data_IF_869911657410
#
_entry.id   IF_869911657410
#
_cell.length_a   1.000
_cell.length_b   1.000
_cell.length_c   1.000
_cell.angle_alpha   90.00
_cell.angle_beta   90.00
_cell.angle_gamma   90.00
#
_symmetry.space_group_name_H-M   'P 1'
#
loop_
_entity.id
_entity.type
_entity.pdbx_description
1 polymer ?
#
# COMPACT_ATOMS: atom_id res chain seq x y z
N UNK A 1 -28.26 13.05 -38.73
CA UNK A 1 -26.83 13.79 -38.45
C UNK A 1 -26.17 13.39 -36.81
N UNK A 2 -24.97 12.54 -36.63
CA UNK A 2 -24.37 12.38 -35.23
C UNK A 2 -25.48 11.79 -34.42
N UNK A 3 -25.69 10.34 -34.58
CA UNK A 3 -26.03 9.60 -33.92
C UNK A 3 -24.27 9.03 -33.06
N UNK A 4 -24.56 9.04 -31.77
CA UNK A 4 -23.51 8.49 -30.92
C UNK A 4 -24.07 7.28 -29.95
N UNK A 5 -23.01 6.62 -30.75
CA UNK A 5 -23.26 4.84 -30.78
C UNK A 5 -22.12 4.83 -29.53
N UNK A 6 -23.09 4.50 -28.58
CA UNK A 6 -22.49 2.82 -27.12
C UNK A 6 -21.86 2.06 -27.64
N UNK A 7 -20.67 1.67 -27.28
CA UNK A 7 -19.93 0.42 -27.14
C UNK A 7 -20.35 -0.45 -26.49
N UNK A 8 -21.32 -0.90 -26.63
CA UNK A 8 -21.27 -2.36 -25.38
C UNK A 8 -20.74 -3.57 -25.69
N UNK A 9 -19.97 -3.87 -25.05
CA UNK A 9 -18.97 -5.23 -25.53
C UNK A 9 -19.01 -6.45 -24.55
N UNK A 10 -20.12 -7.74 -25.31
CA UNK A 10 -20.18 -8.61 -24.41
C UNK A 10 -18.94 -9.19 -24.73
N UNK A 11 -18.49 -9.82 -23.49
CA UNK A 11 -17.68 -11.38 -23.73
C UNK A 11 -18.41 -12.41 -23.76
N UNK A 12 -18.86 -13.15 -24.59
CA UNK A 12 -19.48 -14.76 -24.42
C UNK A 12 -17.69 -15.59 -24.08
N UNK A 13 -18.38 -16.49 -22.70
CA UNK A 13 -17.82 -17.44 -22.09
C UNK A 13 -17.34 -18.55 -23.80
N UNK A 14 -16.02 -18.87 -23.45
CA UNK A 14 -15.61 -20.23 -24.50
C UNK A 14 -14.87 -20.55 -23.45
N UNK A 15 -15.10 -21.80 -23.13
CA UNK A 15 -14.64 -23.76 -22.92
C UNK A 15 -13.48 -23.89 -23.36
N UNK A 16 -12.03 -23.47 -22.28
CA UNK A 16 -11.20 -24.85 -23.50
C UNK A 16 -10.56 -25.58 -22.20
N UNK A 17 -10.47 -26.83 -22.19
CA UNK A 17 -10.13 -27.76 -21.07
C UNK A 17 -8.44 -28.06 -21.20
N UNK A 18 -7.93 -28.03 -20.05
CA UNK A 18 -6.35 -28.17 -19.65
C UNK A 18 -6.39 -29.63 -20.30
N UNK A 19 -4.87 -29.20 -21.14
CA UNK A 19 -3.77 -30.27 -21.48
C UNK A 19 -2.53 -30.13 -20.77
N UNK A 20 -2.04 -31.43 -20.36
CA UNK A 20 -1.02 -31.68 -19.76
C UNK A 20 0.10 -32.37 -20.61
N UNK A 21 1.30 -31.74 -21.30
CA UNK A 21 2.58 -32.48 -21.55
C UNK A 21 3.59 -32.12 -21.05
N UNK A 22 4.62 -33.31 -20.62
CA UNK A 22 6.09 -33.59 -20.16
C UNK A 22 6.82 -32.87 -21.41
N UNK A 23 8.20 -32.70 -21.27
CA UNK A 23 9.24 -32.76 -21.64
C UNK A 23 9.87 -33.19 -22.98
N UNK A 24 10.31 -33.50 -24.22
CA UNK A 24 11.57 -33.81 -24.95
C UNK A 24 12.62 -32.80 -25.05
N UNK A 25 13.61 -32.91 -24.55
CA UNK A 25 15.32 -32.05 -25.35
C UNK A 25 15.34 -32.31 -26.86
N UNK A 26 15.70 -31.80 -27.81
CA UNK A 26 16.76 -31.84 -28.62
C UNK A 26 17.73 -30.86 -28.77
N UNK A 27 18.90 -31.31 -28.78
CA UNK A 27 19.81 -30.48 -29.33
C UNK A 27 20.10 -30.52 -31.19
N UNK A 28 20.50 -28.92 -31.38
CA UNK A 28 20.92 -29.28 -33.07
C UNK A 28 22.10 -27.98 -33.04
N UNK A 29 23.33 -28.36 -33.35
CA UNK A 29 24.46 -27.21 -33.20
C UNK A 29 24.76 -27.30 -34.76
N UNK A 30 24.93 -25.95 -35.08
CA UNK A 30 25.91 -25.21 -36.13
C UNK A 30 26.89 -24.28 -36.21
N UNK A 31 27.91 -24.82 -36.65
CA UNK A 31 29.41 -24.04 -36.18
C UNK A 31 29.39 -22.50 -37.11
N UNK A 32 30.12 -21.58 -36.57
CA UNK A 32 30.63 -20.29 -37.52
C UNK A 32 31.89 -19.52 -36.95
N UNK A 33 32.67 -19.79 -37.58
CA UNK A 33 34.14 -19.21 -36.41
C UNK A 33 34.15 -17.87 -37.41
N UNK A 34 34.43 -17.06 -36.30
CA UNK A 34 35.46 -15.73 -36.86
C UNK A 34 35.88 -14.31 -36.29
N UNK A 35 36.95 -14.54 -35.39
CA UNK A 35 38.02 -13.29 -35.06
C UNK A 35 37.51 -12.15 -34.48
N UNK A 36 38.08 -11.83 -33.77
CA UNK A 36 38.03 -10.11 -33.41
C UNK A 36 38.38 -9.89 -31.95
N UNK A 37 39.66 -9.89 -30.92
CA UNK A 37 39.91 -9.58 -30.11
C UNK A 37 40.72 -7.84 -30.65
N UNK A 38 40.61 -6.88 -29.84
CA UNK A 38 41.45 -6.58 -28.71
C UNK A 38 41.03 -6.64 -27.36
N UNK A 39 41.39 -6.75 -26.21
CA UNK A 39 42.34 -6.41 -25.65
C UNK A 39 41.86 -5.29 -24.76
N UNK A 40 41.24 -5.06 -23.51
CA UNK A 40 41.76 -4.16 -22.64
C UNK A 40 41.61 -4.93 -21.19
N UNK A 41 43.01 -4.76 -20.55
CA UNK A 41 42.76 -5.34 -19.06
C UNK A 41 42.44 -4.27 -18.39
N UNK A 42 41.09 -4.32 -17.77
CA UNK A 42 41.03 -3.32 -16.29
C UNK A 42 41.69 -4.49 -15.22
N UNK A 43 42.57 -4.29 -14.83
CA UNK A 43 42.78 -4.57 -13.24
C UNK A 43 42.05 -3.53 -12.64
N UNK A 44 40.68 -4.66 -12.04
CA UNK A 44 40.14 -4.24 -10.66
C UNK A 44 41.15 -4.35 -9.50
N UNK A 45 41.61 -3.38 -9.32
CA UNK A 45 42.14 -3.37 -7.51
C UNK A 45 40.91 -3.11 -6.70
N UNK A 46 40.34 -4.66 -6.14
CA UNK A 46 39.63 -4.74 -4.90
C UNK A 46 40.60 -4.67 -3.68
N UNK A 47 41.45 -3.40 -3.29
CA UNK A 47 42.12 -3.58 -2.11
C UNK A 47 41.26 -2.77 -1.16
N UNK A 48 40.10 -3.91 -0.56
CA UNK A 48 39.57 -3.69 0.41
C UNK A 48 41.03 -3.98 1.79
N UNK A 49 41.01 -3.00 2.63
CA UNK A 49 42.20 -2.96 3.42
C UNK A 49 42.16 -4.33 4.46
N UNK A 50 43.07 -4.88 4.44
CA UNK A 50 43.34 -6.40 5.61
C UNK A 50 43.79 -5.51 6.30
N UNK A 51 42.12 -5.36 7.42
CA UNK A 51 43.30 -4.57 9.10
C UNK A 51 43.04 -5.84 9.97
N UNK A 52 44.31 -5.51 10.80
CA UNK A 52 45.12 -6.44 11.94
C UNK A 52 43.90 -6.57 12.96
N UNK A 53 43.98 -7.17 13.87
CA UNK A 53 43.80 -7.24 15.25
C UNK A 53 43.94 -6.68 16.18
N UNK A 54 44.23 -5.61 15.93
CA UNK A 54 45.92 -4.69 16.70
C UNK A 54 44.79 -2.84 16.56
N UNK A 55 44.53 -2.87 15.69
CA UNK A 55 43.31 -1.13 15.73
C UNK A 55 42.84 -1.14 17.21
N UNK A 56 42.77 -0.08 18.08
CA UNK A 56 42.45 0.49 18.76
C UNK A 56 40.88 0.42 18.64
N UNK A 57 39.87 0.73 19.82
CA UNK A 57 38.74 0.63 19.70
C UNK A 57 38.23 1.78 19.14
N UNK A 58 39.19 3.04 19.40
CA UNK A 58 38.93 4.33 18.70
C UNK A 58 39.04 4.19 17.31
N UNK A 59 40.28 3.71 16.83
CA UNK A 59 40.72 3.90 15.13
C UNK A 59 40.27 2.87 14.70
N UNK A 60 39.09 1.85 15.04
CA UNK A 60 37.90 1.17 14.52
C UNK A 60 36.61 2.12 14.32
N UNK A 61 36.00 2.57 15.55
CA UNK A 61 35.30 3.57 15.58
C UNK A 61 35.37 4.94 14.82
N UNK A 62 36.65 5.49 14.45
CA UNK A 62 36.62 6.76 13.68
C UNK A 62 36.99 6.38 12.15
N UNK A 63 37.29 5.68 12.10
CA UNK A 63 37.44 4.66 10.65
C UNK A 63 36.37 3.94 9.88
N UNK A 64 35.51 3.60 10.89
CA UNK A 64 34.20 2.73 10.27
C UNK A 64 32.44 2.63 10.73
N UNK A 65 32.63 3.79 11.67
CA UNK A 65 31.55 3.58 12.24
C UNK A 65 30.96 5.61 12.49
N UNK A 66 32.10 5.78 12.53
CA UNK A 66 32.00 7.47 12.39
C UNK A 66 31.69 7.81 10.73
N UNK A 67 31.83 7.01 9.84
CA UNK A 67 31.14 7.28 8.37
C UNK A 67 29.74 6.88 8.17
N UNK A 68 29.37 6.20 8.82
CA UNK A 68 27.97 5.69 8.79
C UNK A 68 27.21 6.93 9.42
N UNK A 69 27.57 7.36 10.92
CA UNK A 69 26.89 8.67 11.28
C UNK A 69 26.64 10.13 10.43
N UNK A 70 27.92 10.37 9.56
CA UNK A 70 28.14 10.62 8.22
C UNK A 70 27.60 10.17 6.83
N UNK A 71 27.26 9.57 6.75
CA UNK A 71 26.99 9.09 5.51
C UNK A 71 25.31 9.68 5.47
N UNK A 72 25.43 10.59 3.64
CA UNK A 72 23.98 10.76 3.17
C UNK A 72 23.43 9.80 2.79
N UNK A 73 23.46 8.56 2.81
CA UNK A 73 22.84 7.03 1.84
C UNK A 73 22.24 6.09 3.04
N UNK A 74 20.90 5.72 2.78
CA UNK A 74 20.67 5.53 3.89
C UNK A 74 21.42 4.23 4.40
N UNK A 75 20.87 3.71 5.82
CA UNK A 75 21.52 2.89 6.45
C UNK A 75 20.62 1.31 6.42
N UNK A 76 21.19 0.24 6.79
CA UNK A 76 19.93 -1.48 6.71
C UNK A 76 18.87 -0.84 7.30
N UNK A 77 18.83 -0.15 8.69
CA UNK A 77 17.48 0.00 9.79
C UNK A 77 15.96 0.84 8.69
N UNK A 78 16.78 1.76 7.46
CA UNK A 78 15.77 2.23 6.48
C UNK A 78 15.25 1.19 5.19
N UNK A 79 15.54 -0.29 5.43
CA UNK A 79 15.15 -1.15 4.89
C UNK A 79 13.81 -1.50 4.86
N UNK A 80 13.56 -1.65 6.93
CA UNK A 80 12.46 -1.79 7.38
C UNK A 80 11.41 -0.74 7.72
N UNK A 81 11.88 0.68 7.74
CA UNK A 81 11.76 1.75 8.33
C UNK A 81 11.22 2.72 7.03
N UNK A 82 10.40 3.08 6.60
CA UNK A 82 10.40 4.58 5.75
C UNK A 82 10.67 5.81 6.12
N UNK A 83 10.34 5.93 7.27
CA UNK A 83 10.89 7.29 8.15
C UNK A 83 11.09 6.78 9.83
N UNK A 84 12.20 7.83 10.33
CA UNK A 84 12.17 8.22 11.52
C UNK A 84 12.96 7.11 12.37
N UNK A 85 13.40 5.99 11.60
CA UNK A 85 14.70 5.41 12.18
C UNK A 85 15.86 5.20 11.22
N UNK A 86 16.75 5.24 11.30
CA UNK A 86 17.76 4.88 10.78
C UNK A 86 19.76 4.74 11.49
N UNK A 87 20.54 3.75 11.24
CA UNK A 87 20.97 3.67 12.20
C UNK A 87 22.37 4.61 12.76
N UNK A 88 22.20 5.69 12.06
CA UNK A 88 23.00 6.93 12.64
C UNK A 88 22.38 7.57 13.40
N UNK A 89 21.08 7.13 14.16
CA UNK A 89 20.77 7.71 15.23
C UNK A 89 21.05 6.65 16.70
N UNK A 90 21.64 5.85 16.31
CA UNK A 90 22.49 4.76 17.06
C UNK A 90 23.84 5.56 17.41
N UNK A 91 24.44 6.11 16.81
CA UNK A 91 25.46 6.72 16.66
C UNK A 91 25.73 7.84 17.44
N UNK A 92 26.70 8.68 17.97
CA UNK A 92 26.83 9.80 19.03
C UNK A 92 28.48 10.23 18.44
N UNK A 93 28.53 11.41 18.34
CA UNK A 93 30.46 12.41 17.71
C UNK A 93 31.48 11.49 18.12
N UNK A 94 31.75 10.58 19.50
CA UNK A 94 32.69 10.44 19.91
C UNK A 94 32.24 8.69 20.21
N UNK A 95 33.41 8.30 20.29
CA UNK A 95 32.98 6.08 20.66
C UNK A 95 32.67 6.36 22.32
N UNK A 96 33.35 7.28 23.47
CA UNK A 96 32.69 7.12 24.38
C UNK A 96 31.61 7.31 24.73
N UNK A 97 30.48 8.37 23.98
CA UNK A 97 29.19 8.44 23.91
C UNK A 97 28.34 7.42 23.76
N UNK A 98 28.90 7.13 22.46
CA UNK A 98 28.13 6.12 21.91
C UNK A 98 28.44 4.41 22.10
N UNK A 99 29.45 4.17 22.96
CA UNK A 99 29.31 2.93 23.72
C UNK A 99 28.30 2.81 25.01
N UNK A 100 28.96 4.00 25.65
CA UNK A 100 28.29 4.14 27.11
C UNK A 100 26.54 4.02 26.38
N UNK A 101 26.29 4.94 25.68
CA UNK A 101 24.41 4.77 25.67
C UNK A 101 23.71 3.58 24.97
N UNK A 102 25.00 3.12 24.24
CA UNK A 102 24.64 1.65 23.53
C UNK A 102 24.21 0.32 24.41
N UNK A 103 25.62 0.43 25.73
CA UNK A 103 25.29 -0.70 26.88
C UNK A 103 23.76 -0.14 27.61
N UNK A 104 24.17 1.08 28.33
CA UNK A 104 23.05 1.60 28.66
C UNK A 104 21.62 1.42 28.37
N UNK A 105 21.55 1.51 27.06
CA UNK A 105 19.94 0.64 26.14
C UNK A 105 20.24 -0.26 26.25
N UNK A 106 21.20 -1.21 26.33
CA UNK A 106 21.13 -3.37 26.20
C UNK A 106 21.28 -3.47 24.94
N UNK A 107 21.75 -2.63 23.97
CA UNK A 107 21.77 -2.84 22.49
C UNK A 107 23.43 -3.49 22.32
N UNK A 108 24.05 -3.52 23.41
CA UNK A 108 25.74 -3.92 23.81
C UNK A 108 25.42 -5.08 25.09
N UNK A 109 25.79 -6.34 24.37
CA UNK A 109 25.96 -7.54 25.33
C UNK A 109 27.68 -7.60 25.50
N UNK A 110 27.95 -6.58 26.71
CA UNK A 110 29.64 -6.37 27.32
C UNK A 110 30.32 -7.76 27.77
N UNK A 111 29.48 -9.38 27.64
CA UNK A 111 29.52 -10.02 28.15
C UNK A 111 29.88 -11.10 27.37
N UNK A 112 28.74 -11.19 26.22
CA UNK A 112 28.83 -11.43 24.84
C UNK A 112 28.93 -10.46 23.72
N UNK A 113 29.72 -9.71 23.53
CA UNK A 113 30.00 -9.50 22.41
C UNK A 113 29.16 -9.18 20.97
N UNK A 114 29.49 -10.10 20.11
CA UNK A 114 28.89 -11.09 19.09
C UNK A 114 27.30 -11.06 19.09
N UNK A 115 26.55 -11.23 20.65
CA UNK A 115 25.41 -11.85 20.67
C UNK A 115 24.77 -10.11 20.79
N UNK A 116 25.02 -9.08 20.77
CA UNK A 116 24.76 -7.92 21.21
C UNK A 116 23.75 -7.56 19.90
N UNK A 117 22.83 -7.06 20.40
CA UNK A 117 21.46 -6.98 19.51
C UNK A 117 21.57 -6.05 18.24
N UNK A 118 22.14 -4.79 18.37
CA UNK A 118 22.69 -4.08 17.67
C UNK A 118 22.93 -4.94 16.28
N UNK A 119 23.68 -5.79 16.36
CA UNK A 119 24.05 -6.66 15.67
C UNK A 119 23.47 -7.74 14.82
N UNK A 120 22.55 -7.95 15.71
CA UNK A 120 21.14 -8.56 15.16
C UNK A 120 20.19 -7.67 14.54
N UNK A 121 20.30 -6.28 14.87
CA UNK A 121 19.20 -5.63 14.07
C UNK A 121 19.45 -4.93 12.99
N UNK A 122 21.11 -4.77 12.62
CA UNK A 122 21.47 -4.75 12.00
C UNK A 122 21.90 -5.97 10.28
N UNK A 123 21.80 -7.01 11.12
CA UNK A 123 21.81 -8.02 10.04
C UNK A 123 20.60 -8.94 9.19
N UNK A 124 19.45 -8.42 9.95
CA UNK A 124 18.19 -8.25 9.43
C UNK A 124 17.36 -8.16 8.41
N UNK A 125 17.14 -8.75 7.51
CA UNK A 125 16.42 -8.92 6.18
C UNK A 125 15.23 -8.83 6.28
N UNK A 126 14.52 -7.96 5.21
CA UNK A 126 13.42 -7.93 4.41
C UNK A 126 13.07 -9.08 4.11
N UNK A 127 12.04 -9.29 3.93
CA UNK A 127 11.63 -10.82 2.75
C UNK A 127 11.71 -10.15 1.05
N UNK A 128 11.63 -9.38 0.65
CA UNK A 128 12.00 -8.99 -0.13
C UNK A 128 13.39 -7.33 -0.33
N UNK A 129 14.05 -7.81 -1.22
CA UNK A 129 15.52 -6.62 -1.29
C UNK A 129 14.82 -5.55 -1.38
N UNK A 130 15.73 -4.88 -1.19
CA UNK A 130 15.06 -3.08 -0.57
C UNK A 130 16.55 -2.23 -1.16
N UNK A 131 16.35 -1.29 -1.19
CA UNK A 131 17.34 -0.06 -1.73
C UNK A 131 18.78 -0.36 -0.85
N UNK A 132 18.98 -1.00 0.29
CA UNK A 132 20.41 -1.54 0.58
C UNK A 132 20.85 -2.50 0.58
N UNK A 133 21.90 -2.49 -0.19
CA UNK A 133 22.61 -3.61 -0.67
C UNK A 133 23.15 -4.83 0.28
N UNK A 134 22.87 -6.11 -0.10
CA UNK A 134 23.40 -7.19 0.89
C UNK A 134 25.17 -6.79 1.27
N UNK A 135 25.87 -5.77 0.55
CA UNK A 135 26.97 -5.86 0.34
C UNK A 135 27.11 -4.20 1.81
N UNK A 136 26.15 -3.32 1.36
CA UNK A 136 26.14 -2.26 2.72
C UNK A 136 25.84 -2.93 4.41
N UNK A 137 24.76 -3.80 4.14
CA UNK A 137 24.89 -4.33 5.60
C UNK A 137 25.31 -5.06 5.68
N UNK A 138 26.27 -5.94 4.91
CA UNK A 138 27.73 -6.11 5.64
C UNK A 138 28.98 -5.61 5.67
N UNK A 139 29.21 -4.48 5.41
CA UNK A 139 29.82 -3.49 5.54
C UNK A 139 29.38 -2.80 6.73
N UNK A 140 28.28 -2.57 7.65
CA UNK A 140 27.57 -1.97 8.57
C UNK A 140 27.62 -3.24 9.98
N UNK A 141 27.32 -4.42 9.72
CA UNK A 141 27.60 -5.41 10.45
C UNK A 141 28.89 -5.56 10.36
N UNK A 142 29.89 -5.87 9.63
CA UNK A 142 31.47 -6.10 9.99
C UNK A 142 31.96 -5.18 10.91
N UNK A 143 31.27 -3.59 10.59
CA UNK A 143 32.31 -2.33 11.44
C UNK A 143 31.67 -2.59 12.60
N UNK A 144 30.40 -2.80 12.72
CA UNK A 144 30.08 -2.74 14.52
C UNK A 144 30.61 -3.91 15.04
N UNK A 145 30.95 -4.68 14.59
CA UNK A 145 30.96 -6.25 15.36
C UNK A 145 32.17 -6.07 15.02
N UNK A 146 33.25 -5.40 14.87
CA UNK A 146 34.83 -5.56 14.81
C UNK A 146 35.00 -4.15 16.44
N UNK A 147 34.03 -3.42 16.29
CA UNK A 147 34.40 -2.16 16.99
C UNK A 147 33.72 -2.34 18.33
N UNK A 148 33.06 -3.06 18.46
CA UNK A 148 32.09 -3.84 19.92
C UNK A 148 32.94 -4.66 20.25
N UNK A 149 33.57 -5.51 19.98
CA UNK A 149 34.37 -6.48 20.14
C UNK A 149 36.01 -5.61 21.23
N UNK A 150 36.42 -4.79 19.98
CA UNK A 150 37.40 -3.79 20.68
C UNK A 150 37.22 -3.01 21.63
N UNK A 151 35.79 -2.56 21.68
CA UNK A 151 35.65 -1.48 22.78
C UNK A 151 35.18 -2.14 24.07
N UNK A 152 34.20 -3.90 24.03
CA UNK A 152 34.58 -4.55 25.31
C UNK A 152 35.29 -4.82 25.88
N UNK A 153 36.54 -4.68 25.03
CA UNK A 153 38.16 -4.99 25.85
C UNK A 153 38.89 -3.68 26.28
N UNK A 154 38.30 -2.43 26.30
CA UNK A 154 38.72 -1.41 26.60
C UNK A 154 38.09 -1.15 27.74
N UNK A 155 39.07 -0.94 28.90
CA UNK A 155 38.52 -1.04 30.15
C UNK A 155 37.69 0.25 30.45
N UNK A 156 38.63 1.05 30.12
CA UNK A 156 38.12 3.00 29.91
C UNK A 156 36.83 2.83 29.56
N UNK A 157 36.73 2.61 28.37
CA UNK A 157 35.50 2.42 27.78
C UNK A 157 34.32 1.57 28.42
N UNK A 158 34.52 0.80 29.37
CA UNK A 158 33.65 -0.49 30.15
C UNK A 158 33.32 0.61 31.51
N UNK A 159 34.07 1.56 32.19
CA UNK A 159 34.09 2.70 32.96
C UNK A 159 33.20 3.62 33.11
N UNK A 160 33.04 4.08 31.46
CA UNK A 160 32.37 5.02 30.98
C UNK A 160 31.12 5.27 31.31
N UNK A 161 30.45 6.49 31.99
CA UNK A 161 28.99 6.86 32.28
C UNK A 161 28.36 7.83 31.87
N UNK A 162 29.23 8.70 30.37
CA UNK A 162 28.59 9.67 29.77
C UNK A 162 27.40 8.68 29.07
N UNK A 163 26.48 8.65 29.48
CA UNK A 163 25.45 8.23 28.75
C UNK A 163 24.43 9.37 28.15
N UNK A 164 24.40 9.44 26.88
CA UNK A 164 23.34 10.30 25.87
C UNK A 164 22.10 9.25 25.65
N UNK A 165 20.72 10.03 25.49
CA UNK A 165 19.83 9.63 25.01
C UNK A 165 20.36 8.85 23.63
N UNK A 166 19.99 7.67 22.90
CA UNK A 166 20.38 7.13 21.63
C UNK A 166 18.86 6.25 20.90
N UNK A 167 18.90 6.33 19.54
CA UNK A 167 18.22 6.10 19.07
C UNK A 167 17.30 6.93 18.59
N UNK A 168 16.15 6.71 17.72
CA UNK A 168 14.80 7.41 17.56
C UNK A 168 14.19 7.72 18.95
N UNK A 169 14.10 9.50 18.01
CA UNK A 169 13.28 10.35 19.21
C UNK A 169 11.64 10.24 19.37
N UNK A 170 11.55 9.33 18.04
CA UNK A 170 9.81 9.07 18.02
C UNK A 170 9.62 8.25 18.97
N UNK A 171 7.93 8.17 19.13
CA UNK A 171 7.69 6.67 20.23
C UNK A 171 7.11 5.45 19.19
N UNK A 172 7.42 4.67 19.86
CA UNK A 172 7.48 2.83 18.89
C UNK A 172 5.93 3.30 18.18
N UNK A 173 4.81 4.01 18.58
CA UNK A 173 3.54 3.68 17.96
C UNK A 173 4.02 4.70 16.46
N UNK A 174 4.71 5.77 16.62
CA UNK A 174 5.24 5.95 15.14
C UNK A 174 6.19 5.52 14.42
N UNK A 175 6.82 4.74 15.19
CA UNK A 175 8.13 4.42 14.56
C UNK A 175 7.13 2.90 13.60
N UNK A 176 6.29 2.31 14.32
CA UNK A 176 5.56 1.22 14.01
C UNK A 176 4.65 0.97 12.43
N UNK A 177 4.01 2.48 12.87
CA UNK A 177 3.32 2.94 11.87
C UNK A 177 3.90 3.05 10.67
N UNK A 178 5.12 3.84 10.46
CA UNK A 178 6.12 4.10 9.41
C UNK A 178 6.89 2.87 8.84
N UNK A 179 6.62 1.62 9.49
CA UNK A 179 7.46 0.61 9.01
C UNK A 179 6.87 -0.23 7.69
N UNK A 180 7.50 -0.99 6.78
CA UNK A 180 7.16 -1.09 5.41
C UNK A 180 6.09 -1.90 5.45
N UNK A 181 5.88 -3.17 6.23
CA UNK A 181 4.34 -3.76 6.47
C UNK A 181 3.56 -3.62 7.08
N UNK A 182 3.05 -2.12 7.57
CA UNK A 182 2.46 -1.52 7.56
C UNK A 182 1.56 -0.83 6.60
N UNK A 183 2.55 0.18 5.79
CA UNK A 183 2.65 0.91 4.85
C UNK A 183 1.90 0.15 4.14
N UNK A 184 2.51 -1.23 3.34
CA UNK A 184 1.41 -2.46 2.55
C UNK A 184 0.26 -2.62 2.96
N UNK A 185 0.32 -3.30 4.34
CA UNK A 185 -1.43 -3.43 4.61
C UNK A 185 -2.59 -2.36 4.69
N UNK A 186 -1.69 -0.81 5.08
CA UNK A 186 -2.97 0.26 4.74
C UNK A 186 -2.71 0.27 2.90
N UNK A 187 -1.96 0.14 2.02
CA UNK A 187 -1.96 -0.11 0.99
C UNK A 187 -3.01 -1.13 0.57
N UNK A 188 -2.83 -2.55 0.84
CA UNK A 188 -4.04 -3.30 0.77
C UNK A 188 -5.71 -3.05 0.85
N UNK A 189 -5.63 -2.11 2.33
CA UNK A 189 -6.83 -2.16 2.42
C UNK A 189 -7.64 -1.14 1.84
N UNK A 190 -6.53 -0.10 1.14
CA UNK A 190 -7.50 1.28 0.48
C UNK A 190 -7.05 1.17 -0.41
N UNK A 191 -6.28 0.45 -0.85
CA UNK A 191 -5.82 1.24 -2.84
C UNK A 191 -5.98 -0.63 -3.60
N UNK A 192 -5.65 -1.43 -2.93
CA UNK A 192 -5.51 -2.78 -3.61
C UNK A 192 -7.09 -3.21 -3.62
N UNK A 193 -7.88 -3.11 -2.72
CA UNK A 193 -9.40 -3.58 -2.75
C UNK A 193 -10.30 -3.48 -3.72
N UNK A 194 -9.49 -2.18 -4.24
CA UNK A 194 -10.22 -1.35 -4.93
C UNK A 194 -9.73 -1.68 -6.57
N UNK A 195 -8.80 -2.21 -6.88
CA UNK A 195 -8.15 -2.63 -7.41
C UNK A 195 -9.00 -2.52 -8.97
N UNK A 196 -9.95 -3.84 -8.98
CA UNK A 196 -10.58 -4.31 -9.79
C UNK A 196 -11.15 -3.44 -10.99
N UNK A 197 -11.54 -1.56 -10.35
CA UNK A 197 -11.66 -1.06 -11.17
C UNK A 197 -10.76 -0.25 -12.19
N UNK A 198 -9.32 -0.89 -11.95
CA UNK A 198 -8.21 -0.63 -12.71
C UNK A 198 -7.66 -1.81 -13.66
N UNK A 199 -8.12 -2.78 -13.19
CA UNK A 199 -7.47 -4.17 -13.45
C UNK A 199 -7.99 -4.00 -15.16
N UNK A 200 -9.19 -4.43 -15.80
CA UNK A 200 -9.48 -3.97 -17.12
C UNK A 200 -8.31 -3.37 -17.87
N UNK A 201 -7.92 -2.27 -17.70
CA UNK A 201 -6.92 -1.49 -18.50
C UNK A 201 -5.25 -1.64 -18.16
N UNK A 202 -5.37 -2.01 -16.83
CA UNK A 202 -4.00 -2.03 -16.60
C UNK A 202 -3.34 -3.45 -15.31
N UNK A 203 -4.10 -4.39 -15.81
CA UNK A 203 -3.89 -5.63 -15.55
C UNK A 203 -3.35 -6.46 -16.57
N UNK A 204 -1.73 -7.28 -16.59
CA UNK A 204 -1.40 -8.04 -17.78
C UNK A 204 -2.39 -8.78 -18.41
N UNK A 205 -2.92 -9.66 -17.61
CA UNK A 205 -4.05 -10.84 -18.22
C UNK A 205 -5.03 -9.81 -18.89
N UNK A 206 -5.74 -9.08 -18.63
CA UNK A 206 -6.76 -7.83 -18.69
C UNK A 206 -6.29 -7.02 -20.61
N UNK A 207 -5.37 -6.17 -19.92
CA UNK A 207 -5.30 -5.31 -20.57
C UNK A 207 -4.62 -5.17 -21.93
N UNK A 208 -4.37 -6.36 -22.62
CA UNK A 208 -3.31 -6.60 -24.18
C UNK A 208 -4.04 -5.65 -25.38
N UNK A 209 -5.21 -4.85 -25.27
CA UNK A 209 -5.61 -4.25 -26.59
C UNK A 209 -4.63 -2.81 -25.95
N UNK A 210 -4.91 -2.65 -24.20
CA UNK A 210 -4.18 -1.07 -23.99
C UNK A 210 -3.00 -0.99 -24.26
N UNK A 211 -1.94 -2.21 -23.90
CA UNK A 211 -0.70 -2.54 -24.12
C UNK A 211 -0.36 -2.09 -26.20
N UNK A 212 -1.13 -2.91 -26.42
CA UNK A 212 -0.99 -2.69 -27.90
C UNK A 212 -1.09 -1.01 -28.63
N UNK A 213 -1.64 -0.33 -27.98
CA UNK A 213 -2.00 1.12 -28.08
C UNK A 213 -1.12 2.08 -27.46
N UNK A 214 -0.82 1.48 -26.40
CA UNK A 214 -0.34 2.33 -25.60
C UNK A 214 1.08 2.07 -25.08
N UNK A 215 1.49 0.97 -24.94
CA UNK A 215 2.89 0.42 -24.30
C UNK A 215 2.60 -0.13 -23.35
N UNK A 216 3.99 -0.94 -22.61
CA UNK A 216 3.89 -1.82 -22.19
C UNK A 216 3.45 -1.00 -20.38
N UNK A 217 4.18 0.09 -20.30
CA UNK A 217 3.75 0.73 -18.98
C UNK A 217 2.86 1.64 -18.50
N UNK A 218 1.34 0.64 -19.49
CA UNK A 218 0.37 0.43 -19.02
C UNK A 218 -0.53 -0.68 -18.04
N UNK A 219 1.01 -1.54 -17.65
CA UNK A 219 0.61 -2.39 -16.71
C UNK A 219 0.95 -2.44 -15.86
N UNK A 220 0.85 -1.61 -14.96
CA UNK A 220 1.55 -1.46 -13.51
C UNK A 220 0.90 -1.96 -12.40
N UNK A 221 -0.25 -3.45 -12.47
CA UNK A 221 -0.72 -3.70 -11.88
C UNK A 221 0.06 -5.50 -11.60
N UNK A 222 0.63 -5.79 -10.68
CA UNK A 222 1.58 -7.09 -10.86
C UNK A 222 0.42 -8.01 -10.06
N UNK A 223 0.13 -9.18 -11.00
CA UNK A 223 -0.99 -10.38 -10.59
C UNK A 223 -0.81 -10.70 -9.24
N UNK A 224 -2.04 -10.58 -8.60
CA UNK A 224 -1.67 -11.25 -6.88
C UNK A 224 -0.29 -10.47 -5.75
N UNK A 225 0.23 -9.31 -6.08
CA UNK A 225 1.32 -9.12 -5.62
C UNK A 225 1.00 -7.60 -5.49
N UNK A 226 0.71 -7.32 -4.35
CA UNK A 226 0.20 -6.03 -3.44
C UNK A 226 1.12 -5.35 -3.15
N UNK A 227 2.64 -5.99 -3.16
CA UNK A 227 3.65 -5.00 -2.94
C UNK A 227 4.71 -5.03 -3.70
N UNK A 228 4.79 -5.69 -5.13
CA UNK A 228 4.92 -5.06 -6.28
C UNK A 228 4.22 -4.52 -6.92
N UNK A 229 3.28 -4.22 -7.02
CA UNK A 229 2.34 -2.91 -7.76
C UNK A 229 2.39 -1.71 -6.66
N UNK A 230 2.75 -1.90 -5.64
CA UNK A 230 2.70 -0.30 -4.77
C UNK A 230 4.58 0.06 -4.88
N UNK A 231 5.33 -1.27 -5.19
CA UNK A 231 6.78 -0.96 -5.66
C UNK A 231 6.58 -0.50 -7.12
N UNK A 232 5.96 -0.66 -7.78
CA UNK A 232 5.54 0.40 -9.25
C UNK A 232 5.40 1.31 -8.99
N UNK A 233 4.30 1.68 -8.50
CA UNK A 233 3.66 2.89 -8.22
C UNK A 233 4.11 3.68 -7.98
N UNK A 234 5.35 3.56 -7.13
CA UNK A 234 5.97 4.61 -6.42
C UNK A 234 7.48 5.06 -7.30
N UNK A 235 7.79 3.98 -8.14
CA UNK A 235 8.94 3.84 -9.00
C UNK A 235 8.47 4.93 -10.02
N UNK A 236 6.90 4.70 -10.57
CA UNK A 236 6.31 5.32 -11.58
C UNK A 236 6.15 6.84 -11.54
N UNK A 237 6.35 7.36 -10.07
CA UNK A 237 5.84 8.74 -9.42
C UNK A 237 4.59 8.73 -9.78
N UNK A 238 3.43 7.63 -9.81
CA UNK A 238 1.86 7.23 -9.68
C UNK A 238 1.77 8.36 -8.28
N UNK A 239 2.28 8.67 -7.06
CA UNK A 239 2.19 9.02 -6.02
C UNK A 239 3.14 10.41 -5.87
N UNK A 240 1.82 11.32 -5.91
CA UNK A 240 2.95 12.76 -5.78
C UNK A 240 3.41 13.03 -4.56
N UNK A 241 5.13 12.93 -3.79
CA UNK A 241 4.95 12.88 -2.16
C UNK A 241 4.87 14.66 -1.83
N UNK A 242 4.50 15.08 -3.28
CA UNK A 242 4.95 16.95 -2.05
C UNK A 242 3.38 17.76 -2.22
N UNK A 243 2.76 17.12 -3.47
CA UNK A 243 1.11 17.95 -3.40
C UNK A 243 0.39 16.18 -3.52
N UNK A 244 0.43 15.80 -2.95
CA UNK A 244 -0.38 14.27 -2.87
C UNK A 244 -1.62 14.28 -3.76
N UNK A 245 -2.68 15.02 -3.37
CA UNK A 245 -3.82 15.66 -4.39
C UNK A 245 -3.06 16.01 -6.07
N UNK A 246 -2.28 16.01 -6.08
CA UNK A 246 -1.55 16.03 -7.94
C UNK A 246 -1.05 14.87 -8.39
N UNK A 247 -1.58 13.78 -7.33
CA UNK A 247 -0.91 12.39 -7.55
C UNK A 247 -1.56 11.86 -8.55
N UNK A 248 -1.31 10.87 -9.90
CA UNK A 248 -1.47 10.54 -10.89
C UNK A 248 -2.99 9.52 -10.42
N UNK A 249 -2.84 8.56 -9.17
CA UNK A 249 -3.75 7.70 -8.95
C UNK A 249 -4.39 8.12 -8.59
N UNK A 250 -5.30 9.65 -8.00
CA UNK A 250 -6.69 10.65 -8.24
C UNK A 250 -6.78 11.13 -9.38
N UNK A 251 -5.80 12.07 -9.83
CA UNK A 251 -5.83 12.68 -11.27
C UNK A 251 -6.70 12.06 -12.39
N UNK A 252 -6.47 11.43 -12.85
CA UNK A 252 -6.48 10.26 -14.02
C UNK A 252 -8.03 9.45 -13.59
N UNK A 253 -8.00 8.59 -12.76
CA UNK A 253 -9.09 8.38 -12.02
C UNK A 253 -10.98 8.75 -11.78
N UNK A 254 -10.09 10.59 -11.55
CA UNK A 254 -11.25 11.52 -11.25
C UNK A 254 -12.11 11.99 -13.17
N UNK A 255 -10.70 12.02 -13.79
CA UNK A 255 -10.85 12.63 -14.74
C UNK A 255 -10.44 13.93 -15.04
N UNK A 256 -9.66 14.74 -13.85
CA UNK A 256 -9.33 15.79 -13.64
C UNK A 256 -8.27 16.31 -14.89
N UNK A 257 -7.43 15.00 -15.43
CA UNK A 257 -6.75 14.55 -16.41
C UNK A 257 -7.03 13.77 -17.47
N UNK A 258 -6.38 14.14 -18.52
CA UNK A 258 -6.70 13.03 -19.34
C UNK A 258 -6.07 11.25 -18.72
N UNK A 259 -7.27 10.32 -19.11
CA UNK A 259 -7.25 9.02 -18.43
C UNK A 259 -7.18 8.35 -19.68
N UNK A 260 -7.95 8.58 -20.53
CA UNK A 260 -8.46 6.97 -21.80
C UNK A 260 -9.37 6.16 -21.17
N UNK A 261 -9.27 5.46 -20.04
CA UNK A 261 -9.89 4.46 -19.28
C UNK A 261 -11.26 5.14 -18.56
N UNK A 262 -11.54 6.28 -19.13
CA UNK A 262 -12.78 7.01 -18.66
C UNK A 262 -12.75 7.28 -16.67
N UNK A 263 -13.79 8.13 -16.57
CA UNK A 263 -14.19 7.88 -15.08
C UNK A 263 -13.89 6.66 -14.40
N UNK A 264 -12.99 6.51 -13.20
CA UNK A 264 -13.21 5.75 -12.15
C UNK A 264 -13.38 5.88 -10.74
N UNK A 265 -13.60 7.00 -10.31
CA UNK A 265 -14.36 7.35 -8.87
C UNK A 265 -14.71 8.88 -9.01
N UNK A 266 -15.19 9.68 -8.26
CA UNK A 266 -15.83 11.11 -8.59
C UNK A 266 -14.92 11.61 -7.08
N UNK A 267 -14.78 12.84 -6.73
CA UNK A 267 -14.19 13.30 -5.61
C UNK A 267 -15.46 12.98 -4.82
N UNK A 268 -15.16 12.68 -3.40
CA UNK A 268 -16.33 12.28 -2.08
C UNK A 268 -16.89 11.08 -2.11
N UNK A 269 -16.41 10.48 -3.19
CA UNK A 269 -17.14 8.51 -3.20
C UNK A 269 -16.01 8.06 -2.74
N UNK A 270 -16.70 6.67 -2.31
CA UNK A 270 -15.89 6.02 -1.13
C UNK A 270 -14.13 5.47 -1.80
N UNK A 271 -14.10 5.13 -3.13
CA UNK A 271 -13.03 4.95 -3.40
C UNK A 271 -11.97 5.58 -3.46
N UNK A 272 -12.42 7.42 -4.00
CA UNK A 272 -11.67 8.36 -3.60
C UNK A 272 -11.21 8.59 -2.34
N UNK A 273 -11.83 8.48 -1.29
CA UNK A 273 -11.41 8.53 0.07
C UNK A 273 -10.68 7.77 0.69
N UNK A 274 -10.75 6.30 0.31
CA UNK A 274 -9.47 5.21 0.54
C UNK A 274 -8.66 5.57 -0.43
N UNK A 275 -8.34 5.86 -1.65
CA UNK A 275 -7.50 6.21 -1.96
C UNK A 275 -6.31 8.08 -1.60
N UNK A 276 -7.06 8.68 -1.16
CA UNK A 276 -6.74 9.75 -0.54
C UNK A 276 -5.60 9.40 1.48
N UNK A 277 -6.78 8.62 2.11
CA UNK A 277 -6.53 7.70 2.86
C UNK A 277 -4.92 7.57 2.77
N UNK A 278 -4.71 6.69 2.17
CA UNK A 278 -3.13 5.88 2.01
C UNK A 278 -2.16 6.77 1.48
N UNK A 279 -3.13 7.84 0.28
CA UNK A 279 -1.76 8.68 -0.30
C UNK A 279 -1.39 9.62 0.52
N UNK A 280 -2.50 10.15 1.50
CA UNK A 280 -2.03 11.46 2.35
C UNK A 280 -1.25 10.81 3.46
N UNK A 281 -1.64 9.62 4.11
CA UNK A 281 -0.28 9.37 4.92
C UNK A 281 0.76 8.47 4.81
N UNK A 282 0.75 7.98 3.50
CA UNK A 282 2.38 7.41 2.87
C UNK A 282 2.99 8.82 2.90
N UNK A 283 2.44 9.64 2.05
CA UNK A 283 3.07 11.01 2.27
C UNK A 283 3.39 11.80 3.47
N UNK A 284 2.34 11.48 4.67
CA UNK A 284 3.10 12.14 5.82
C UNK A 284 4.17 11.11 6.21
N UNK A 285 4.01 9.63 6.23
CA UNK A 285 5.25 8.91 6.67
C UNK A 285 6.62 9.48 5.91
N UNK A 286 6.50 9.36 4.51
CA UNK A 286 7.95 9.81 4.32
C UNK A 286 8.76 11.50 4.50
N UNK A 287 8.20 11.75 4.70
CA UNK A 287 7.72 13.93 4.87
C UNK A 287 8.15 13.62 6.18
N UNK A 288 8.32 12.28 7.19
CA UNK A 288 8.63 12.66 8.53
C UNK A 288 7.63 13.43 9.42
N UNK A 289 6.30 13.53 8.83
CA UNK A 289 5.31 14.60 9.60
C UNK A 289 4.89 14.31 11.10
N UNK A 290 4.92 12.89 11.02
CA UNK A 290 4.47 12.60 12.14
C UNK A 290 5.49 12.25 13.30
N UNK A 291 5.38 13.47 14.60
CA UNK A 291 6.31 13.36 15.60
C UNK A 291 5.53 12.49 16.76
N UNK A 292 4.45 12.59 17.08
CA UNK A 292 4.07 11.80 18.33
C UNK A 292 2.64 11.20 17.42
N UNK A 293 2.24 10.15 18.87
CA UNK A 293 1.34 9.18 17.98
C UNK A 293 -0.40 9.85 17.68
N UNK A 294 -0.22 10.87 18.51
CA UNK A 294 -1.80 11.80 18.56
C UNK A 294 -2.13 12.43 17.30
N UNK A 295 -0.89 12.46 16.45
CA UNK A 295 -0.64 13.02 14.61
C UNK A 295 -1.42 11.49 13.56
N UNK A 296 -1.33 10.65 14.09
CA UNK A 296 -1.11 9.05 13.41
C UNK A 296 -2.89 9.52 12.79
N UNK A 297 -3.00 8.99 11.85
CA UNK A 297 -4.65 8.84 10.92
C UNK A 297 -5.35 7.99 12.37
N UNK A 298 -6.39 8.20 12.14
CA UNK A 298 -7.23 7.34 12.67
C UNK A 298 -7.76 5.93 11.86
N UNK A 299 -7.66 5.04 12.82
CA UNK A 299 -7.88 3.65 12.12
C UNK A 299 -9.35 3.50 11.51
N UNK A 300 -10.12 3.58 10.80
CA UNK A 300 -11.52 3.22 9.72
C UNK A 300 -11.85 2.21 10.59
N UNK A 301 -13.12 2.24 11.70
CA UNK A 301 -13.81 1.38 11.99
C UNK A 301 -14.59 0.28 11.60
N UNK A 302 -14.47 0.31 9.94
CA UNK A 302 -14.68 -0.44 8.89
C UNK A 302 -13.65 -1.06 7.91
N UNK A 303 -14.31 -2.13 8.12
CA UNK A 303 -13.54 -3.13 7.39
C UNK A 303 -14.29 -3.04 5.88
N UNK A 304 -13.98 -3.84 4.74
CA UNK A 304 -14.74 -3.54 3.34
C UNK A 304 -14.14 -4.82 2.32
N UNK A 305 -14.82 -4.55 1.54
CA UNK A 305 -14.48 -5.59 0.62
C UNK A 305 -15.38 -5.47 -0.98
N UNK A 306 -14.83 -5.39 -2.00
CA UNK A 306 -15.44 -4.95 -2.92
C UNK A 306 -15.72 -6.87 -3.55
N UNK A 307 -17.18 -6.46 -4.12
CA UNK A 307 -17.65 -7.79 -4.60
C UNK A 307 -18.44 -7.25 -6.03
N UNK A 308 -18.30 -8.52 -6.88
CA UNK A 308 -19.11 -8.74 -7.60
C UNK A 308 -20.73 -8.51 -7.60
N UNK A 309 -21.50 -8.22 -6.77
CA UNK A 309 -22.08 -8.36 -6.08
C UNK A 309 -23.30 -6.95 -6.69
N UNK A 310 -24.09 -6.91 -7.55
CA UNK A 310 -24.62 -5.50 -8.35
C UNK A 310 -25.83 -4.98 -8.32
N UNK A 311 -26.10 -4.00 -7.82
CA UNK A 311 -27.21 -3.66 -7.12
C UNK A 311 -28.06 -2.11 -8.34
N UNK A 312 -29.44 -2.21 -8.58
CA UNK A 312 -29.71 -1.42 -9.30
C UNK A 312 -30.42 -0.84 -9.09
N UNK A 313 -31.15 0.59 -8.88
CA UNK A 313 -32.24 1.29 -8.45
C UNK A 313 -33.10 1.85 -9.74
N UNK A 314 -34.19 1.38 -9.65
CA UNK A 314 -34.92 2.24 -11.32
C UNK A 314 -36.00 3.58 -10.96
N UNK A 315 -35.89 4.61 -11.52
CA UNK A 315 -36.66 5.68 -11.31
C UNK A 315 -36.38 5.89 -10.73
N UNK A 316 -34.44 6.75 -10.52
CA UNK A 316 -33.95 7.41 -9.62
C UNK A 316 -34.40 9.10 -10.32
N UNK A 317 -34.91 10.08 -9.64
CA UNK A 317 -35.70 11.21 -10.28
C UNK A 317 -34.45 12.00 -11.00
N UNK A 318 -34.61 12.52 -12.24
CA UNK A 318 -33.76 12.76 -13.08
C UNK A 318 -33.08 14.61 -12.54
N UNK A 319 -33.44 14.72 -11.37
CA UNK A 319 -32.99 16.24 -10.97
C UNK A 319 -31.98 15.66 -10.18
N UNK A 320 -31.96 14.64 -9.73
CA UNK A 320 -30.45 14.12 -8.60
C UNK A 320 -29.08 13.80 -10.07
N UNK A 321 -29.66 14.17 -11.30
CA UNK A 321 -28.39 13.67 -12.69
C UNK A 321 -27.08 14.04 -12.20
N UNK A 322 -25.94 13.19 -12.12
CA UNK A 322 -24.63 13.25 -11.48
C UNK A 322 -24.28 13.90 -10.05
N UNK A 323 -25.38 13.73 -9.33
CA UNK A 323 -24.89 13.70 -7.54
C UNK A 323 -25.09 12.36 -7.35
N UNK A 324 -23.27 12.29 -5.92
CA UNK A 324 -23.47 10.86 -5.95
C UNK A 324 -24.91 10.56 -4.62
N UNK A 325 -25.10 9.45 -5.33
CA UNK A 325 -25.95 8.71 -4.64
C UNK A 325 -25.33 7.69 -4.18
N UNK A 326 -25.14 7.40 -2.53
CA UNK A 326 -24.84 6.30 -1.43
C UNK A 326 -26.07 5.40 -1.01
N UNK A 327 -25.63 4.18 -1.52
CA UNK A 327 -26.64 3.14 -0.73
C UNK A 327 -26.29 2.34 0.08
N UNK A 328 -26.62 2.07 1.63
CA UNK A 328 -26.31 1.26 2.39
C UNK A 328 -27.26 0.17 2.98
N UNK A 329 -26.56 -1.14 3.02
CA UNK A 329 -28.04 -2.51 3.18
C UNK A 329 -28.11 -2.80 4.65
N UNK A 330 -28.68 -2.99 5.15
CA UNK A 330 -29.12 -3.14 6.83
C UNK A 330 -29.79 -4.87 6.75
N UNK A 331 -29.33 -5.91 7.32
CA UNK A 331 -30.17 -7.14 7.27
C UNK A 331 -31.20 -7.06 8.24
N UNK A 332 -32.56 -7.62 7.81
CA UNK A 332 -33.29 -7.77 9.21
C UNK A 332 -32.35 -9.06 10.01
N UNK A 333 -32.94 -9.08 10.98
CA UNK A 333 -32.30 -9.55 12.24
C UNK A 333 -33.72 -9.88 13.25
N UNK A 334 -33.69 -10.95 14.33
CA UNK A 334 -34.66 -11.09 14.91
C UNK A 334 -35.18 -10.11 15.58
N UNK A 335 -34.25 -8.91 16.03
CA UNK A 335 -34.84 -7.62 16.80
C UNK A 335 -35.26 -6.53 15.89
N UNK A 336 -35.34 -6.75 14.82
CA UNK A 336 -35.77 -5.82 13.85
C UNK A 336 -34.45 -5.42 12.79
N UNK A 337 -34.39 -4.68 11.96
CA UNK A 337 -33.28 -3.96 10.92
C UNK A 337 -31.91 -3.73 11.97
N UNK A 338 -31.29 -4.74 11.63
CA UNK A 338 -29.52 -3.89 11.74
C UNK A 338 -28.97 -2.79 12.04
N UNK A 339 -28.67 -2.61 13.53
CA UNK A 339 -28.20 -1.52 13.48
C UNK A 339 -26.71 -0.72 12.73
N UNK A 340 -26.29 -1.62 11.99
CA UNK A 340 -24.88 -1.86 11.53
C UNK A 340 -25.34 -1.93 9.88
N UNK A 341 -24.97 -1.23 8.94
CA UNK A 341 -24.79 -1.88 7.34
C UNK A 341 -23.97 -3.08 7.46
N UNK A 342 -24.09 -3.56 6.49
CA UNK A 342 -23.35 -4.97 6.01
C UNK A 342 -22.83 -4.74 4.71
N UNK A 343 -23.25 -3.67 4.10
CA UNK A 343 -22.85 -3.36 2.13
C UNK A 343 -22.96 -2.16 2.54
N UNK A 344 -22.37 -1.22 1.24
CA UNK A 344 -22.33 0.00 0.50
C UNK A 344 -22.13 0.04 -0.66
N UNK A 345 -22.74 0.95 -1.27
CA UNK A 345 -22.19 1.21 -2.66
C UNK A 345 -22.77 3.10 -2.98
N UNK A 346 -21.74 3.43 -3.76
CA UNK A 346 -21.73 4.90 -3.71
C UNK A 346 -21.45 5.42 -5.48
N UNK A 347 -22.30 5.94 -6.13
CA UNK A 347 -22.16 6.36 -7.48
C UNK A 347 -22.38 7.51 -8.45
N UNK A 348 -22.59 8.48 -9.06
CA UNK A 348 -23.25 9.25 -9.14
C UNK A 348 -24.57 8.79 -10.02
N UNK A 349 -25.64 9.28 -9.93
CA UNK A 349 -27.13 9.26 -10.76
C UNK A 349 -27.02 9.55 -11.92
N UNK A 350 -27.09 8.30 -13.07
CA UNK A 350 -27.66 8.44 -14.28
C UNK A 350 -29.30 8.62 -14.62
N UNK A 351 -29.04 10.21 -14.49
CA UNK A 351 -30.64 11.00 -14.74
C UNK A 351 -30.92 10.79 -15.97
N UNK A 352 -30.43 10.63 -17.16
CA UNK A 352 -30.84 11.00 -18.41
C UNK A 352 -31.54 9.24 -18.73
N UNK A 353 -31.43 8.27 -17.94
CA UNK A 353 -31.87 7.13 -17.68
C UNK A 353 -32.69 6.55 -16.44
N UNK A 354 -33.00 7.78 -15.61
CA UNK A 354 -33.15 7.70 -14.64
C UNK A 354 -32.88 6.66 -13.46
N UNK A 355 -32.15 6.13 -13.02
CA UNK A 355 -31.34 5.09 -12.82
C UNK A 355 -30.14 5.25 -12.10
N UNK A 356 -29.95 4.33 -10.86
CA UNK A 356 -28.25 4.59 -10.52
C UNK A 356 -28.36 2.74 -10.51
N UNK A 357 -27.11 2.45 -10.58
CA UNK A 357 -26.31 1.26 -10.49
C UNK A 357 -25.18 0.95 -9.81
N UNK A 358 -24.63 0.56 -9.40
CA UNK A 358 -23.12 -0.08 -9.56
C UNK A 358 -22.67 -1.67 -8.28
N UNK A 359 -21.52 -1.88 -8.30
CA UNK A 359 -21.06 -3.17 -7.67
C UNK A 359 -21.18 -2.98 -5.96
N UNK A 360 -21.64 -3.67 -5.31
CA UNK A 360 -22.04 -3.59 -3.55
C UNK A 360 -19.80 -3.66 -3.11
N UNK A 361 -19.37 -3.00 -2.32
CA UNK A 361 -18.93 -3.49 -1.13
C UNK A 361 -19.49 -4.16 0.31
N UNK A 362 -19.41 -5.59 0.47
CA UNK A 362 -19.43 -5.20 1.78
C UNK A 362 -18.92 -5.03 2.73
N UNK A 363 -19.59 -4.99 4.01
CA UNK A 363 -18.55 -4.06 4.90
C UNK A 363 -18.77 -4.59 6.39
N UNK A 364 -18.37 -4.49 7.51
CA UNK A 364 -18.25 -4.79 8.76
C UNK A 364 -17.24 -3.84 9.78
N UNK A 365 -17.94 -3.84 11.09
CA UNK A 365 -17.09 -3.14 11.81
C UNK A 365 -16.42 -3.83 12.53
N UNK A 366 -14.79 -3.28 12.39
CA UNK A 366 -13.62 -3.87 12.74
C UNK A 366 -13.52 -4.44 14.24
N UNK A 367 -12.88 -5.55 14.22
CA UNK A 367 -12.95 -6.49 15.69
C UNK A 367 -14.60 -6.91 15.84
N UNK A 368 -15.24 -7.63 15.00
CA UNK A 368 -16.16 -8.43 14.65
C UNK A 368 -16.27 -9.70 14.25
N UNK A 369 -16.50 -10.95 14.44
CA UNK A 369 -16.96 -12.31 13.76
C UNK A 369 -16.76 -11.86 12.08
N UNK A 370 -17.60 -11.04 11.78
CA UNK A 370 -18.34 -10.76 10.24
C UNK A 370 -16.77 -9.61 9.57
N UNK A 371 -16.05 -9.38 10.13
CA UNK A 371 -14.95 -8.47 9.66
C UNK A 371 -14.08 -9.59 9.52
N UNK A 372 -14.08 -10.18 10.04
CA UNK A 372 -12.99 -11.58 9.45
C UNK A 372 -13.15 -12.32 8.81
N UNK A 373 -14.40 -12.53 8.45
CA UNK A 373 -15.13 -13.31 7.43
C UNK A 373 -15.53 -12.74 6.02
N UNK A 374 -15.77 -11.60 6.00
CA UNK A 374 -16.33 -10.89 4.95
C UNK A 374 -15.28 -11.43 3.70
N UNK A 375 -14.44 -11.26 3.52
CA UNK A 375 -13.30 -11.76 2.37
C UNK A 375 -13.59 -13.01 1.67
N UNK A 376 -14.05 -14.21 2.66
CA UNK A 376 -14.54 -15.20 2.04
C UNK A 376 -16.00 -15.52 2.25
N UNK A 377 -17.11 -14.99 2.66
CA UNK A 377 -18.11 -14.95 2.65
C UNK A 377 -18.59 -13.96 1.67
N UNK A 378 -20.08 -14.61 1.13
CA UNK A 378 -21.00 -13.93 -0.03
C UNK A 378 -21.93 -12.75 1.34
N UNK A 379 -22.89 -11.87 0.56
CA UNK A 379 -24.15 -11.39 1.10
C UNK A 379 -24.78 -12.18 1.56
N UNK A 380 -25.42 -12.69 3.01
CA UNK A 380 -26.83 -14.03 3.08
C UNK A 380 -27.77 -13.45 2.51
N UNK A 381 -28.50 -14.65 1.77
CA UNK A 381 -29.59 -14.63 1.37
C UNK A 381 -30.57 -13.92 2.41
N UNK A 382 -31.74 -12.79 2.12
CA UNK A 382 -33.08 -12.58 3.09
C UNK A 382 -33.24 -11.41 2.74
N UNK A 383 -34.22 -10.73 4.21
CA UNK A 383 -34.80 -9.49 4.08
C UNK A 383 -33.45 -8.45 4.12
N UNK A 384 -33.59 -7.22 3.75
CA UNK A 384 -32.89 -5.92 4.22
C UNK A 384 -33.51 -4.51 3.50
N UNK A 385 -33.24 -3.93 4.45
CA UNK A 385 -33.45 -2.05 4.27
C UNK A 385 -32.28 -1.41 3.48
N UNK A 386 -32.61 -1.25 2.48
CA UNK A 386 -31.96 -0.40 1.54
C UNK A 386 -31.93 1.33 2.01
N UNK A 387 -31.15 2.25 2.88
CA UNK A 387 -31.41 3.13 2.73
C UNK A 387 -30.53 3.84 1.74
N UNK A 388 -31.03 5.36 1.54
CA UNK A 388 -30.93 6.20 -0.31
C UNK A 388 -30.46 7.57 0.31
N UNK A 389 -29.02 7.78 0.20
CA UNK A 389 -28.38 9.27 0.94
C UNK A 389 -28.09 9.59 -0.83
N UNK A 390 -28.05 11.56 -0.87
CA UNK A 390 -27.69 12.05 -2.04
C UNK A 390 -27.15 13.10 -1.43
N UNK A 391 -26.09 13.54 -2.07
CA UNK A 391 -25.20 14.76 -1.81
C UNK A 391 -25.72 15.77 -2.61
N UNK A 392 -27.15 16.29 -1.90
CA UNK A 392 -27.67 17.47 -2.94
C UNK A 392 -26.80 19.15 -2.71
N UNK A 393 -25.73 18.61 -1.88
CA UNK A 393 -25.58 20.45 -1.54
C UNK A 393 -23.80 20.23 -1.97
N UNK A 394 -23.28 19.39 -2.70
CA UNK A 394 -21.96 19.02 -3.07
C UNK A 394 -21.40 19.39 -2.29
N UNK A 395 -21.29 18.97 -0.64
CA UNK A 395 -20.81 19.11 0.43
C UNK A 395 -19.58 17.48 0.51
N UNK A 396 -19.52 16.66 -0.17
CA UNK A 396 -19.03 15.55 -0.52
C UNK A 396 -17.64 16.45 -1.39
N UNK A 397 -18.06 17.37 -2.62
CA UNK A 397 -17.06 17.93 -3.83
C UNK A 397 -16.12 18.98 -2.73
N UNK A 398 -17.21 19.43 -1.84
CA UNK A 398 -16.04 20.43 -0.93
C UNK A 398 -14.93 20.40 -0.04
N UNK A 399 -15.70 19.49 0.53
CA UNK A 399 -14.71 18.63 1.57
C UNK A 399 -15.14 17.25 1.04
N UNK A 400 -14.12 16.28 0.74
CA UNK A 400 -14.47 14.33 0.36
C UNK A 400 -14.02 13.93 2.33
N UNK A 401 -13.66 14.52 3.24
CA UNK A 401 -13.97 14.10 4.48
C UNK A 401 -14.96 13.85 4.86
N UNK A 402 -16.13 14.69 4.28
CA UNK A 402 -17.66 14.59 4.88
C UNK A 402 -18.17 13.34 5.17
N UNK A 403 -19.00 13.21 5.82
CA UNK A 403 -19.90 11.92 5.57
C UNK A 403 -21.10 12.61 4.82
N UNK A 404 -21.99 11.61 4.31
CA UNK A 404 -23.77 11.65 3.98
C UNK A 404 -24.22 10.65 5.41
N UNK A 405 -25.50 11.73 5.79
CA UNK A 405 -26.32 11.37 7.23
C UNK A 405 -27.56 11.46 6.95
N UNK A 406 -28.57 11.63 7.89
CA UNK A 406 -29.94 11.92 7.62
C UNK A 406 -30.19 13.30 7.08
N UNK A 407 -29.56 14.32 6.78
CA UNK A 407 -29.81 15.23 6.28
C UNK A 407 -29.70 15.50 4.82
N UNK A 408 -29.01 14.30 4.38
CA UNK A 408 -28.90 13.48 2.96
C UNK A 408 -29.80 12.49 2.52
N UNK A 409 -30.99 12.01 3.78
CA UNK A 409 -31.56 10.87 3.19
C UNK A 409 -32.20 11.07 2.95
N UNK A 410 -33.00 10.78 1.43
CA UNK A 410 -34.24 10.68 0.56
C UNK A 410 -34.94 9.91 0.61
N UNK A 411 -34.88 8.27 0.84
CA UNK A 411 -35.56 7.41 1.08
C UNK A 411 -35.27 5.64 1.45
N UNK A 412 -35.98 4.85 1.88
CA UNK A 412 -35.96 3.74 2.03
C UNK A 412 -36.40 2.97 1.15
N UNK A 413 -35.81 1.36 1.00
CA UNK A 413 -36.33 0.52 0.16
C UNK A 413 -36.25 -1.21 1.18
N UNK A 414 -37.44 -1.73 1.27
CA UNK A 414 -37.58 -2.93 1.62
C UNK A 414 -36.97 -3.83 0.60
N UNK A 415 -36.54 -4.87 0.55
CA UNK A 415 -36.20 -5.82 -0.52
C UNK A 415 -35.35 -7.03 0.29
N UNK A 416 -36.02 -8.39 -0.69
CA UNK A 416 -35.31 -9.73 -0.27
C UNK A 416 -34.75 -9.82 -1.21
N UNK A 417 -33.35 -10.61 -1.14
CA UNK A 417 -32.49 -11.11 -2.25
C UNK A 417 -31.72 -12.05 -1.82
N UNK A 418 -31.07 -13.36 -2.95
CA UNK A 418 -30.25 -14.05 -2.72
C UNK A 418 -29.08 -13.31 -2.95
N UNK A 419 -28.67 -12.54 -3.15
CA UNK A 419 -27.27 -11.69 -3.84
C UNK A 419 -26.61 -12.35 -4.79
N UNK A 420 -27.17 -12.63 -6.13
CA UNK A 420 -26.58 -13.04 -6.94
C UNK A 420 -25.16 -12.06 -7.32
N UNK A 421 -24.22 -12.87 -7.88
CA UNK A 421 -23.13 -12.44 -8.51
C UNK A 421 -23.24 -11.82 -10.29
N UNK A 422 -22.89 -11.01 -10.71
CA UNK A 422 -22.54 -10.67 -12.16
C UNK A 422 -23.43 -9.53 -12.40
N UNK A 423 -22.63 -8.67 -13.32
CA UNK A 423 -23.58 -7.46 -13.95
C UNK A 423 -25.34 -8.15 -14.53
N UNK A 424 -25.10 -9.51 -15.46
CA UNK A 424 -26.42 -9.57 -16.41
C UNK A 424 -27.46 -10.09 -14.88
N UNK A 425 -27.19 -10.32 -13.45
CA UNK A 425 -28.12 -10.59 -12.28
C UNK A 425 -28.36 -9.81 -11.04
N UNK A 426 -28.38 -8.48 -11.77
CA UNK A 426 -28.58 -7.85 -10.78
C UNK A 426 -29.89 -7.48 -9.49
N UNK A 427 -29.39 -7.25 -8.58
CA UNK A 427 -30.65 -7.03 -7.77
C UNK A 427 -31.38 -6.02 -8.11
N UNK A 428 -32.68 -6.02 -8.34
CA UNK A 428 -33.07 -4.36 -8.98
C UNK A 428 -34.10 -3.91 -8.25
N UNK A 429 -34.35 -3.13 -7.59
CA UNK A 429 -35.32 -1.75 -6.94
C UNK A 429 -35.75 -1.00 -7.32
N UNK A 430 -37.24 -0.09 -7.25
CA UNK A 430 -37.70 0.51 -7.44
C UNK A 430 -36.57 2.02 -6.47
N UNK A 431 -36.95 3.27 -6.72
CA UNK A 431 -36.31 4.22 -5.97
C UNK A 431 -37.96 4.73 -5.50
N UNK A 432 -37.73 4.55 -4.07
CA UNK A 432 -39.00 4.93 -3.44
C UNK A 432 -39.74 6.13 -4.11
N UNK A 433 -41.62 6.46 -3.91
CA UNK A 433 -41.90 7.50 -4.02
C UNK A 433 -41.96 8.41 -2.99
N UNK A 434 -42.06 9.65 -3.26
CA UNK A 434 -42.14 10.65 -2.25
C UNK A 434 -44.03 10.77 -1.62
#
# INVERSE_FOLDING_TARGET
MSMVLCCVVSCSQSDVPHANAQSVSQAASIGGESAGQPSSLVESHDESPQFTSNDSSLAIFEKRILPIFQSAKPSSCAECHLSGVDLKEYIRPTQQQTFASLVSAGLIDVTKPDESKILTFISRRPEQPGLVSDEIRQVEFEAFRAWVRAAVSDSTLIADKDVQQIGPQLSDEVIRHARKDRVLASFVENVWTEVGRCSACHSPDQNQKQVKEHGEQVSWITLRDPQATLNYMLEADLIDTDEPEKSLLLLKPTMQIKHGGGQKMVIGDRSYKQFRRFIDDYTAIVQNKYATSEQLPEQSNEVSVVTDIWFKIEGVPAKYDKMLLQVDLYPQTDSGWSEYRVATSDRPVFGGGNLWQHSLSLTAQRGTNWATQIAAVKLPSGKYLAKLYIDQTGKLQKDFTAELNEQDFVGQVELESQWPAGYGNMTIVKFPAE
#
